data_IF_710178354354
#
_entry.id   IF_710178354354
#
_cell.length_a   1.000
_cell.length_b   1.000
_cell.length_c   1.000
_cell.angle_alpha   90.00
_cell.angle_beta   90.00
_cell.angle_gamma   90.00
#
_symmetry.space_group_name_H-M   'P 1'
#
loop_
_entity.id
_entity.type
_entity.pdbx_description
1 polymer ?
#
# COMPACT_ATOMS: atom_id res chain seq x y z
N UNK A 1 25.40 40.64 -38.81
CA UNK A 1 25.96 40.04 -39.03
C UNK A 1 25.22 39.36 -37.95
N UNK A 2 25.20 38.21 -37.96
CA UNK A 2 24.29 36.93 -36.67
C UNK A 2 23.95 36.99 -35.45
N UNK A 3 22.64 37.23 -34.74
CA UNK A 3 22.61 36.89 -33.54
C UNK A 3 23.23 35.68 -32.87
N UNK A 4 24.36 35.09 -31.90
CA UNK A 4 24.32 34.23 -31.45
C UNK A 4 23.36 33.99 -30.51
N UNK A 5 22.55 32.70 -31.14
CA UNK A 5 21.41 32.07 -30.40
C UNK A 5 22.08 30.83 -29.11
N UNK A 6 22.55 31.69 -27.89
CA UNK A 6 23.01 31.17 -26.71
C UNK A 6 21.64 30.13 -26.29
N UNK A 7 22.23 28.67 -26.79
CA UNK A 7 21.68 27.52 -25.99
C UNK A 7 21.64 27.02 -24.77
N UNK A 8 21.04 28.15 -23.93
CA UNK A 8 21.28 27.77 -22.39
C UNK A 8 20.51 26.33 -22.24
N UNK A 9 21.28 25.45 -21.96
CA UNK A 9 20.95 23.92 -21.22
C UNK A 9 20.37 23.77 -20.18
N UNK A 10 19.14 23.28 -20.13
CA UNK A 10 18.00 23.42 -19.27
C UNK A 10 17.74 21.88 -18.86
N UNK A 11 18.02 21.69 -17.48
CA UNK A 11 17.35 20.74 -16.49
C UNK A 11 16.11 20.07 -17.68
N UNK A 12 16.34 19.20 -17.68
CA UNK A 12 15.08 18.06 -18.13
C UNK A 12 13.90 17.99 -16.99
N UNK A 13 14.43 17.73 -15.98
CA UNK A 13 13.44 17.91 -14.43
C UNK A 13 13.22 18.91 -13.82
N UNK A 14 13.53 20.40 -14.34
CA UNK A 14 13.11 21.51 -13.50
C UNK A 14 13.52 22.65 -14.18
N UNK A 15 13.72 22.69 -15.67
CA UNK A 15 14.05 23.62 -16.13
C UNK A 15 14.87 24.78 -15.64
N UNK A 16 15.29 24.66 -14.86
CA UNK A 16 16.73 25.98 -14.44
C UNK A 16 17.76 25.49 -15.74
N UNK A 17 18.60 26.53 -15.94
CA UNK A 17 19.90 26.83 -16.58
C UNK A 17 20.90 25.76 -15.91
N UNK A 18 21.56 25.03 -16.83
CA UNK A 18 22.63 23.92 -16.30
C UNK A 18 24.08 24.34 -16.43
N UNK A 19 24.65 24.17 -16.16
CA UNK A 19 26.37 24.41 -16.11
C UNK A 19 27.10 23.71 -17.77
N UNK A 20 27.89 24.50 -18.33
CA UNK A 20 28.00 24.22 -20.02
C UNK A 20 28.75 22.47 -19.82
N UNK A 21 29.28 21.96 -19.01
CA UNK A 21 29.84 20.99 -18.79
C UNK A 21 29.28 19.88 -17.89
N UNK A 22 28.11 19.90 -17.18
CA UNK A 22 26.81 19.17 -17.50
C UNK A 22 26.23 18.02 -18.24
N UNK A 23 26.95 16.96 -18.40
CA UNK A 23 26.65 16.22 -19.05
C UNK A 23 25.23 15.30 -19.19
N UNK A 24 25.16 15.63 -17.71
CA UNK A 24 23.83 14.52 -17.29
C UNK A 24 22.65 14.99 -17.67
N UNK A 25 22.39 15.99 -18.32
CA UNK A 25 20.83 16.57 -18.75
C UNK A 25 19.88 17.02 -17.66
N UNK A 26 20.36 17.18 -16.32
CA UNK A 26 19.89 17.09 -15.40
C UNK A 26 20.39 18.29 -14.06
N UNK A 27 19.89 18.73 -13.48
CA UNK A 27 20.40 19.28 -12.13
C UNK A 27 21.03 18.64 -11.11
N UNK A 28 21.74 18.53 -10.23
CA UNK A 28 21.85 17.91 -9.19
C UNK A 28 21.06 17.53 -7.90
N UNK A 29 19.99 18.41 -8.01
CA UNK A 29 18.70 17.97 -7.23
C UNK A 29 17.39 17.58 -8.20
N UNK A 30 17.64 17.20 -9.08
CA UNK A 30 16.60 16.45 -10.14
C UNK A 30 17.74 15.08 -10.46
N UNK A 31 18.87 15.20 -10.70
CA UNK A 31 19.56 13.71 -11.12
C UNK A 31 20.14 12.85 -10.03
N UNK A 32 19.29 13.66 -8.54
CA UNK A 32 19.48 12.85 -7.42
C UNK A 32 18.10 12.36 -7.19
N UNK A 33 16.87 13.30 -7.59
CA UNK A 33 15.82 12.47 -7.41
C UNK A 33 15.61 11.54 -8.28
N UNK A 34 16.08 11.23 -9.28
CA UNK A 34 15.94 10.15 -10.44
C UNK A 34 16.95 9.39 -10.17
N UNK A 35 18.12 9.24 -9.72
CA UNK A 35 19.04 8.33 -9.29
C UNK A 35 17.77 7.51 -7.81
N UNK A 36 16.91 8.53 -7.04
CA UNK A 36 16.58 7.65 -6.50
C UNK A 36 15.03 6.99 -6.71
N UNK A 37 14.49 7.36 -8.06
CA UNK A 37 13.23 6.80 -8.64
C UNK A 37 13.33 5.43 -9.26
N UNK A 38 15.47 5.50 -9.89
CA UNK A 38 15.74 4.22 -10.54
C UNK A 38 15.21 3.00 -9.66
N UNK A 39 15.31 2.01 -10.34
CA UNK A 39 14.71 0.88 -9.05
C UNK A 39 16.20 0.10 -8.89
N UNK A 40 16.29 -1.35 -8.54
CA UNK A 40 18.01 -1.57 -7.85
C UNK A 40 18.21 -2.06 -9.62
N UNK A 41 19.76 -1.76 -9.38
CA UNK A 41 20.73 -2.29 -10.32
C UNK A 41 20.89 -3.64 -10.24
N UNK A 42 20.89 -3.85 -11.76
CA UNK A 42 21.53 -5.73 -11.20
C UNK A 42 22.73 -5.66 -11.11
N UNK A 43 23.34 -6.59 -10.52
CA UNK A 43 24.37 -7.17 -9.46
C UNK A 43 25.44 -8.12 -10.60
N UNK A 44 26.65 -8.29 -11.06
CA UNK A 44 27.67 -8.71 -11.16
C UNK A 44 27.60 -10.16 -10.41
N UNK A 45 27.76 -11.41 -10.77
CA UNK A 45 27.70 -12.09 -10.11
C UNK A 45 28.57 -12.31 -8.85
N UNK A 46 30.21 -12.03 -8.85
CA UNK A 46 30.92 -11.54 -8.03
C UNK A 46 30.45 -10.61 -6.69
N UNK A 47 29.61 -9.73 -7.07
CA UNK A 47 28.68 -9.19 -5.61
C UNK A 47 28.01 -9.94 -4.82
N UNK A 48 27.47 -10.99 -5.31
CA UNK A 48 26.65 -12.32 -4.29
C UNK A 48 27.31 -13.24 -3.87
N UNK A 49 28.76 -13.33 -3.99
CA UNK A 49 29.53 -13.76 -3.95
C UNK A 49 31.20 -13.25 -2.06
N UNK A 50 30.25 -12.20 -2.15
CA UNK A 50 31.02 -11.71 -0.85
C UNK A 50 30.57 -12.71 0.50
N UNK A 51 31.41 -12.88 1.18
CA UNK A 51 31.05 -13.58 2.83
C UNK A 51 29.61 -13.40 3.00
N UNK A 52 29.71 -11.90 3.84
CA UNK A 52 28.85 -11.60 4.48
C UNK A 52 27.05 -11.76 3.81
N UNK A 53 27.20 -11.60 2.25
CA UNK A 53 25.79 -12.43 1.88
C UNK A 53 25.77 -13.51 1.86
N UNK A 54 26.48 -14.40 1.41
CA UNK A 54 26.76 -16.17 1.30
C UNK A 54 25.98 -16.46 3.18
N UNK A 55 27.09 -15.87 4.15
CA UNK A 55 26.34 -16.28 5.23
C UNK A 55 25.02 -15.65 5.68
N UNK A 56 24.44 -14.67 5.51
CA UNK A 56 23.05 -14.37 5.67
C UNK A 56 22.13 -14.77 4.37
N UNK A 57 22.43 -15.28 3.61
CA UNK A 57 21.86 -16.26 2.91
C UNK A 57 21.70 -17.71 3.17
N UNK A 58 22.94 -18.42 3.60
CA UNK A 58 22.45 -19.62 4.37
C UNK A 58 21.92 -19.89 5.39
N UNK A 59 21.94 -18.59 6.79
CA UNK A 59 21.60 -18.12 7.33
C UNK A 59 19.48 -18.21 6.98
N UNK A 60 19.38 -17.69 6.10
CA UNK A 60 18.15 -17.81 5.78
C UNK A 60 17.15 -16.85 5.90
N UNK A 61 17.92 -15.73 6.52
CA UNK A 61 17.84 -14.85 7.18
C UNK A 61 17.29 -13.75 5.93
N UNK A 62 16.00 -12.94 5.73
CA UNK A 62 16.28 -11.91 4.24
C UNK A 62 16.59 -10.35 5.30
N UNK A 63 15.95 -10.42 6.27
CA UNK A 63 17.06 -9.07 6.91
C UNK A 63 17.99 -8.80 6.96
N UNK A 64 19.34 -9.67 6.84
CA UNK A 64 20.50 -9.82 6.85
C UNK A 64 20.93 -9.92 5.33
N UNK A 65 20.40 -10.74 4.78
CA UNK A 65 20.50 -10.10 3.30
C UNK A 65 20.64 -8.83 2.80
N UNK A 66 19.48 -8.43 3.30
CA UNK A 66 19.12 -6.53 3.36
C UNK A 66 20.09 -5.65 4.16
N UNK A 67 20.76 -6.51 4.46
CA UNK A 67 21.49 -5.24 5.42
C UNK A 67 22.91 -6.09 4.64
N UNK A 68 23.34 -6.59 4.17
CA UNK A 68 24.93 -7.39 3.72
C UNK A 68 24.42 -6.71 2.49
N UNK A 69 23.56 -6.50 1.50
CA UNK A 69 23.34 -6.19 0.30
C UNK A 69 23.74 -4.17 0.11
N UNK A 70 23.22 -3.81 1.26
CA UNK A 70 23.26 -2.29 1.82
C UNK A 70 24.62 -1.98 1.50
N UNK A 71 25.28 -2.76 2.40
CA UNK A 71 26.44 -2.34 2.79
C UNK A 71 27.99 -2.89 1.51
N UNK A 72 27.64 -3.85 0.91
CA UNK A 72 28.47 -4.19 0.16
C UNK A 72 28.10 -3.02 -1.57
N UNK A 73 26.75 -2.91 -1.28
CA UNK A 73 26.44 -1.75 -2.53
C UNK A 73 27.65 -0.32 -2.35
N UNK A 74 28.03 -0.30 -3.38
CA UNK A 74 28.66 1.26 -4.02
C UNK A 74 28.09 2.48 -5.00
N UNK A 75 27.77 3.18 -3.92
CA UNK A 75 27.25 3.74 -2.45
C UNK A 75 26.88 3.20 -1.77
N UNK A 76 27.34 3.14 -0.74
CA UNK A 76 26.71 2.30 0.77
C UNK A 76 25.29 3.07 0.62
N UNK A 77 24.20 1.92 0.20
CA UNK A 77 22.89 2.50 0.24
C UNK A 77 22.40 2.92 1.69
N UNK A 78 21.30 3.55 1.84
CA UNK A 78 20.10 3.83 3.04
C UNK A 78 19.09 2.84 3.15
N UNK A 79 18.76 2.88 4.47
CA UNK A 79 17.88 2.28 4.54
C UNK A 79 16.32 2.62 3.67
N UNK A 80 16.47 3.69 3.56
CA UNK A 80 15.09 4.49 3.23
C UNK A 80 14.90 4.25 1.24
N UNK A 81 16.43 3.96 1.10
CA UNK A 81 16.61 3.72 -0.70
C UNK A 81 16.57 2.31 -1.12
N UNK A 82 16.84 1.47 -0.16
CA UNK A 82 16.43 -0.18 -0.53
C UNK A 82 15.03 -0.50 0.18
N UNK A 83 14.72 0.49 1.11
CA UNK A 83 12.86 -0.13 1.08
C UNK A 83 12.02 0.88 0.20
N UNK A 84 12.56 1.75 -0.36
CA UNK A 84 11.73 2.42 -1.70
C UNK A 84 11.63 1.43 -2.93
N UNK A 85 12.96 0.80 -3.52
CA UNK A 85 12.73 -0.63 -3.99
C UNK A 85 11.72 -1.66 -3.97
N UNK A 86 11.76 -2.02 -2.84
CA UNK A 86 11.35 -3.08 -1.90
C UNK A 86 9.94 -3.00 -1.87
N UNK A 87 9.60 -1.47 -1.88
CA UNK A 87 7.82 -1.14 -1.31
C UNK A 87 7.62 -1.19 0.21
N UNK A 88 8.67 -0.55 1.05
CA UNK A 88 8.86 -1.11 2.13
C UNK A 88 9.17 0.33 3.15
N UNK A 89 8.96 1.31 4.32
CA UNK A 89 9.29 2.25 4.90
C UNK A 89 10.64 2.00 5.28
N UNK A 90 11.23 2.82 5.50
CA UNK A 90 12.94 2.83 6.14
C UNK A 90 12.42 1.83 7.35
N UNK A 91 11.84 2.26 7.80
CA UNK A 91 11.41 1.38 9.52
C UNK A 91 11.50 0.42 9.74
N UNK A 92 10.67 -0.52 8.53
CA UNK A 92 10.05 -1.72 8.12
C UNK A 92 11.33 -2.05 7.66
N UNK A 93 12.19 -2.11 7.08
CA UNK A 93 13.65 -2.21 6.75
C UNK A 93 14.86 -2.09 7.47
N UNK A 94 14.49 -1.30 8.71
CA UNK A 94 15.28 -1.49 9.87
C UNK A 94 14.72 -2.53 11.06
N UNK A 95 13.46 -2.62 10.62
CA UNK A 95 12.95 -3.82 11.50
C UNK A 95 13.21 -5.50 11.21
N UNK A 96 13.28 -5.07 9.79
CA UNK A 96 13.92 -6.65 9.45
C UNK A 96 15.14 -6.82 9.55
N UNK A 97 16.10 -5.80 9.47
CA UNK A 97 17.43 -6.47 9.42
C UNK A 97 17.79 -6.59 11.18
N UNK A 98 17.18 -6.01 12.13
CA UNK A 98 16.98 -6.71 13.08
C UNK A 98 16.11 -7.20 14.01
N UNK A 99 15.33 -7.88 13.15
CA UNK A 99 14.79 -8.85 13.67
C UNK A 99 15.19 -10.20 13.91
N UNK A 100 15.11 -10.71 15.16
CA UNK A 100 15.66 -12.28 15.82
C UNK A 100 15.49 -13.36 15.14
N UNK A 101 14.23 -13.36 14.57
CA UNK A 101 13.41 -14.31 13.78
C UNK A 101 13.21 -13.98 12.25
N UNK A 102 13.84 -15.22 11.26
CA UNK A 102 13.21 -14.95 10.19
C UNK A 102 11.79 -14.52 9.57
N UNK A 103 11.85 -13.78 8.71
CA UNK A 103 10.35 -13.44 7.92
C UNK A 103 10.08 -14.61 7.27
N UNK A 104 9.21 -15.73 7.02
CA UNK A 104 8.68 -17.14 6.34
C UNK A 104 7.77 -16.50 5.50
N UNK A 105 7.15 -15.75 5.01
CA UNK A 105 6.29 -15.11 3.84
C UNK A 105 6.76 -15.70 2.31
N UNK A 106 6.95 -16.58 2.04
CA UNK A 106 7.44 -16.74 0.60
C UNK A 106 6.89 -15.87 -0.31
N UNK A 107 5.64 -15.65 -0.62
CA UNK A 107 5.29 -14.40 -1.67
C UNK A 107 6.12 -13.13 -1.25
N UNK A 108 6.38 -12.42 -0.26
CA UNK A 108 7.27 -11.31 0.13
C UNK A 108 9.00 -11.77 -0.40
N UNK A 109 9.18 -12.77 0.08
CA UNK A 109 10.79 -13.11 -0.24
C UNK A 109 10.94 -13.17 -1.86
N UNK A 110 9.80 -14.27 -2.21
CA UNK A 110 9.76 -14.14 -3.79
C UNK A 110 9.83 -12.40 -4.52
N UNK A 111 8.95 -12.03 -3.99
CA UNK A 111 8.93 -10.22 -4.41
C UNK A 111 10.07 -9.40 -4.44
N UNK A 112 10.74 -9.81 -2.89
CA UNK A 112 11.86 -9.08 -2.84
C UNK A 112 13.08 -9.15 -3.49
N UNK A 113 13.46 -10.68 -3.67
CA UNK A 113 14.54 -11.51 -4.83
C UNK A 113 14.30 -10.78 -5.91
N UNK A 114 13.19 -10.64 -6.69
CA UNK A 114 13.56 -10.49 -7.93
C UNK A 114 13.58 -8.88 -8.23
N UNK A 115 13.08 -7.94 -6.87
CA UNK A 115 13.23 -6.60 -6.74
C UNK A 115 14.64 -6.11 -7.51
N UNK A 116 15.32 -7.22 -6.36
CA UNK A 116 17.08 -6.72 -6.04
C UNK A 116 18.04 -7.45 -6.85
N UNK A 117 17.22 -8.32 -7.85
CA UNK A 117 17.54 -9.46 -8.74
C UNK A 117 18.24 -10.42 -8.50
N UNK A 118 18.22 -11.41 -7.15
CA UNK A 118 18.78 -11.65 -6.62
C UNK A 118 18.85 -13.38 -7.45
N UNK A 119 19.97 -13.65 -7.98
CA UNK A 119 19.98 -15.41 -8.78
C UNK A 119 19.51 -16.54 -7.67
N UNK A 120 18.73 -17.13 -8.75
CA UNK A 120 17.99 -18.23 -7.88
C UNK A 120 18.98 -18.99 -7.47
N UNK A 121 19.98 -19.40 -7.41
CA UNK A 121 21.04 -20.34 -7.29
C UNK A 121 21.77 -19.69 -5.72
N UNK A 122 21.24 -18.66 -5.74
CA UNK A 122 21.71 -18.11 -4.11
C UNK A 122 20.60 -18.48 -3.12
N UNK A 123 19.35 -18.33 -3.57
CA UNK A 123 17.98 -18.27 -2.74
C UNK A 123 18.04 -19.59 -2.25
N UNK A 124 17.36 -19.59 -0.86
CA UNK A 124 16.86 -21.46 -0.47
C UNK A 124 15.66 -21.86 -0.40
N UNK A 125 14.88 -20.60 -1.13
CA UNK A 125 13.53 -21.72 -1.85
C UNK A 125 13.08 -21.11 -3.69
N UNK A 126 12.47 -21.63 -4.55
CA UNK A 126 12.00 -21.21 -5.11
C UNK A 126 11.59 -20.08 -5.76
N UNK A 127 11.63 -19.45 -7.21
CA UNK A 127 11.16 -18.56 -7.01
C UNK A 127 10.20 -18.79 -8.49
N UNK A 128 8.37 -18.27 -8.47
CA UNK A 128 7.94 -18.91 -8.84
C UNK A 128 8.27 -18.58 -10.71
N UNK A 129 7.73 -18.99 -11.43
CA UNK A 129 7.89 -18.93 -12.60
C UNK A 129 6.81 -17.33 -13.18
N UNK A 130 7.66 -16.44 -13.85
CA UNK A 130 7.39 -15.17 -14.78
C UNK A 130 6.40 -15.64 -15.78
N UNK A 131 5.42 -15.28 -15.31
CA UNK A 131 4.63 -15.31 -17.08
C UNK A 131 5.04 -14.45 -17.94
N UNK A 132 6.01 -14.77 -18.86
CA UNK A 132 6.43 -13.61 -19.85
C UNK A 132 5.20 -14.50 -20.94
N UNK A 133 4.71 -13.37 -21.24
CA UNK A 133 4.06 -13.35 -22.41
C UNK A 133 2.74 -12.69 -22.36
N UNK A 134 2.98 -10.57 -23.12
CA UNK A 134 1.59 -10.18 -23.60
C UNK A 134 2.46 -9.21 -24.09
N UNK A 135 3.46 -9.15 -25.02
CA UNK A 135 3.40 -8.43 -26.19
C UNK A 135 2.72 -9.15 -27.30
N UNK A 136 1.67 -7.70 -28.16
CA UNK A 136 1.25 -7.42 -29.55
C UNK A 136 0.76 -8.88 -30.23
N UNK A 137 -0.76 -8.85 -30.87
CA UNK A 137 -1.23 -8.14 -31.87
C UNK A 137 -2.94 -8.53 -32.19
N UNK A 138 -3.54 -8.08 -32.94
CA UNK A 138 -4.97 -7.41 -32.56
C UNK A 138 -6.16 -8.43 -32.34
N UNK A 139 -7.23 -7.88 -32.10
CA UNK A 139 -8.69 -8.75 -31.81
C UNK A 139 -9.26 -9.61 -33.35
N UNK A 140 -9.60 -10.81 -33.60
CA UNK A 140 -10.84 -10.85 -33.96
C UNK A 140 -11.47 -12.31 -33.78
N UNK A 141 -12.41 -12.47 -34.06
CA UNK A 141 -13.40 -13.38 -32.81
C UNK A 141 -13.52 -14.55 -32.86
N UNK A 142 -14.08 -15.33 -32.26
CA UNK A 142 -15.34 -16.39 -32.01
C UNK A 142 -14.74 -17.84 -31.44
N UNK A 143 -14.28 -18.17 -30.59
CA UNK A 143 -15.00 -19.77 -29.95
C UNK A 143 -14.46 -20.99 -30.26
N UNK A 144 -14.64 -21.42 -29.13
CA UNK A 144 -14.58 -22.98 -28.07
C UNK A 144 -13.46 -23.67 -28.08
N UNK A 145 -13.09 -24.18 -27.47
CA UNK A 145 -13.98 -24.40 -26.02
C UNK A 145 -12.67 -25.55 -24.58
N UNK A 146 -13.68 -25.46 -23.53
CA UNK A 146 -13.42 -26.37 -22.58
C UNK A 146 -12.25 -27.62 -22.56
N UNK A 147 -11.49 -27.76 -21.72
CA UNK A 147 -11.31 -28.08 -20.29
C UNK A 147 -10.42 -28.89 -19.35
N UNK A 148 -9.69 -28.50 -18.23
CA UNK A 148 -10.48 -29.33 -16.67
C UNK A 148 -9.29 -28.80 -15.87
N UNK A 149 -9.06 -28.34 -15.09
CA UNK A 149 -9.55 -28.75 -13.83
C UNK A 149 -8.71 -29.73 -12.50
N UNK A 150 -8.17 -28.39 -12.10
CA UNK A 150 -8.06 -29.17 -10.26
C UNK A 150 -7.78 -27.69 -9.23
N UNK A 151 -8.21 -27.24 -8.16
CA UNK A 151 -9.46 -27.42 -7.91
C UNK A 151 -9.69 -26.76 -6.37
N UNK A 152 -9.65 -25.18 -5.95
CA UNK A 152 -10.61 -24.58 -5.21
C UNK A 152 -10.84 -23.08 -5.52
N UNK A 153 -9.97 -22.95 -6.58
CA UNK A 153 -9.71 -21.32 -6.93
C UNK A 153 -10.99 -21.02 -7.61
N UNK A 154 -11.91 -21.90 -7.80
CA UNK A 154 -12.64 -21.43 -9.85
C UNK A 154 -13.83 -21.53 -9.24
N UNK A 155 -14.67 -21.58 -7.68
CA UNK A 155 -15.21 -21.32 -7.66
C UNK A 155 -15.93 -20.00 -7.23
N UNK A 156 -15.57 -18.71 -6.70
CA UNK A 156 -15.66 -17.70 -6.56
C UNK A 156 -15.32 -17.21 -8.23
N UNK A 157 -14.98 -17.35 -8.95
CA UNK A 157 -14.45 -16.49 -10.39
C UNK A 157 -15.97 -17.27 -11.39
N UNK A 158 -16.37 -18.59 -10.96
CA UNK A 158 -18.03 -18.70 -11.89
C UNK A 158 -19.02 -18.59 -11.68
N UNK A 159 -19.05 -18.28 -10.09
CA UNK A 159 -20.54 -17.77 -9.43
C UNK A 159 -20.67 -16.29 -9.74
N UNK A 160 -19.41 -15.47 -10.42
CA UNK A 160 -19.74 -14.26 -11.26
C UNK A 160 -20.22 -13.72 -12.31
N UNK A 161 -19.75 -15.50 -13.04
CA UNK A 161 -20.02 -15.16 -14.79
C UNK A 161 -21.45 -15.95 -15.09
N UNK A 162 -22.44 -16.53 -14.07
CA UNK A 162 -23.66 -17.17 -14.42
C UNK A 162 -24.25 -15.75 -13.98
N UNK A 163 -24.52 -14.80 -13.85
CA UNK A 163 -25.49 -13.87 -13.23
C UNK A 163 -25.82 -12.98 -14.55
N UNK A 164 -25.27 -13.18 -15.82
CA UNK A 164 -25.14 -11.91 -16.85
C UNK A 164 -25.92 -12.55 -18.07
N UNK A 165 -26.88 -13.69 -17.89
CA UNK A 165 -27.86 -14.07 -19.42
C UNK A 165 -29.03 -14.62 -18.53
N UNK A 166 -29.66 -13.14 -18.30
CA UNK A 166 -31.68 -13.30 -18.68
C UNK A 166 -31.75 -12.16 -18.76
N UNK A 167 -32.25 -11.29 -19.68
CA UNK A 167 -32.66 -9.75 -19.60
C UNK A 167 -31.94 -8.99 -20.53
N UNK A 168 -32.24 -8.99 -21.91
CA UNK A 168 -31.86 -7.81 -22.99
C UNK A 168 -33.41 -6.75 -22.85
N UNK A 169 -32.53 -5.73 -23.06
CA UNK A 169 -33.07 -4.59 -23.45
C UNK A 169 -32.59 -3.03 -23.03
N UNK A 170 -32.13 -2.24 -23.55
CA UNK A 170 -32.17 -0.80 -23.15
C UNK A 170 -30.82 -0.18 -22.38
N UNK A 171 -29.95 0.63 -23.35
CA UNK A 171 -29.12 1.35 -23.50
C UNK A 171 -27.94 1.72 -22.24
N UNK A 172 -26.85 1.55 -22.78
CA UNK A 172 -25.73 2.33 -22.23
C UNK A 172 -25.09 1.84 -20.65
N UNK A 173 -23.80 1.62 -20.70
CA UNK A 173 -22.71 2.01 -19.38
C UNK A 173 -21.50 1.05 -19.42
N UNK A 174 -20.30 1.65 -19.36
CA UNK A 174 -19.14 1.21 -19.12
C UNK A 174 -18.87 -0.13 -18.35
N UNK A 175 -17.80 -0.41 -18.64
CA UNK A 175 -17.54 -1.56 -17.85
C UNK A 175 -16.44 -1.71 -16.45
N UNK A 176 -16.26 -0.37 -16.23
CA UNK A 176 -15.89 0.06 -15.07
C UNK A 176 -15.88 1.78 -14.72
N UNK A 177 -17.35 2.14 -14.37
CA UNK A 177 -17.71 3.38 -13.98
C UNK A 177 -17.39 3.81 -12.61
N UNK A 178 -16.77 2.96 -11.66
CA UNK A 178 -16.41 3.75 -10.41
C UNK A 178 -15.66 4.92 -10.22
N UNK A 179 -14.64 5.45 -11.24
CA UNK A 179 -13.71 6.13 -10.45
C UNK A 179 -13.93 7.47 -11.05
N UNK A 180 -15.26 7.76 -11.40
CA UNK A 180 -15.62 9.18 -12.14
C UNK A 180 -16.77 9.14 -11.89
N UNK A 181 -17.50 8.20 -10.41
CA UNK A 181 -18.84 8.58 -10.88
C UNK A 181 -19.14 10.38 -9.56
N UNK A 182 -19.21 10.76 -10.38
CA UNK A 182 -19.66 11.95 -9.27
C UNK A 182 -20.58 11.88 -8.55
N UNK A 183 -20.62 11.75 -6.96
CA UNK A 183 -21.47 11.57 -6.16
C UNK A 183 -22.47 12.16 -6.07
N UNK A 184 -23.69 11.46 -6.76
CA UNK A 184 -25.13 12.47 -6.71
C UNK A 184 -25.16 13.53 -5.13
N UNK A 185 -25.61 14.42 -5.33
CA UNK A 185 -25.42 15.57 -4.48
C UNK A 185 -26.43 14.60 -3.12
N UNK A 186 -26.05 14.95 -1.94
CA UNK A 186 -26.64 14.42 -0.52
C UNK A 186 -28.10 14.39 -0.49
N UNK A 187 -28.76 13.34 -1.30
CA UNK A 187 -30.10 13.37 -0.98
C UNK A 187 -30.33 12.69 0.53
N UNK A 188 -30.55 14.08 1.16
CA UNK A 188 -31.08 14.39 2.63
C UNK A 188 -32.15 13.12 3.14
N UNK A 189 -32.92 12.09 2.18
CA UNK A 189 -33.32 11.40 2.80
C UNK A 189 -33.54 9.82 2.01
N UNK A 190 -31.88 9.40 2.28
CA UNK A 190 -32.02 8.11 2.35
C UNK A 190 -31.97 7.43 3.46
N UNK A 191 -32.73 6.23 3.40
CA UNK A 191 -32.54 5.29 4.56
C UNK A 191 -31.18 4.13 5.06
N UNK A 192 -30.58 4.26 6.35
CA UNK A 192 -29.41 3.62 5.89
C UNK A 192 -29.55 2.52 6.18
N UNK A 193 -29.61 1.13 5.75
CA UNK A 193 -29.83 -0.44 6.23
C UNK A 193 -28.53 -1.43 6.28
N UNK A 194 -28.38 -2.29 6.28
CA UNK A 194 -27.87 -3.23 6.48
C UNK A 194 -27.09 -3.81 4.94
N UNK A 195 -27.16 -3.13 3.87
CA UNK A 195 -26.38 -3.43 2.80
C UNK A 195 -25.28 -2.75 2.79
N UNK A 196 -25.37 -0.97 3.49
CA UNK A 196 -24.66 -0.09 3.58
C UNK A 196 -23.38 -0.65 4.91
N UNK A 197 -23.92 -1.23 5.71
CA UNK A 197 -23.13 -1.43 6.64
C UNK A 197 -21.75 -2.96 5.99
N UNK A 198 -22.63 -3.79 5.44
CA UNK A 198 -21.88 -4.46 4.32
C UNK A 198 -20.78 -4.06 3.69
N UNK A 199 -21.06 -3.11 2.99
CA UNK A 199 -20.30 -2.59 1.75
C UNK A 199 -18.93 -1.74 2.91
N UNK A 200 -19.66 -1.23 3.26
CA UNK A 200 -18.67 -0.87 4.61
C UNK A 200 -17.36 -2.04 4.80
N UNK A 201 -17.67 -2.87 5.25
CA UNK A 201 -17.59 -4.06 6.10
C UNK A 201 -15.87 -4.50 4.83
N UNK A 202 -16.87 -4.74 3.84
CA UNK A 202 -16.04 -5.27 2.71
C UNK A 202 -15.16 -4.30 1.90
N UNK A 203 -15.29 -3.26 2.05
CA UNK A 203 -14.25 -2.15 1.65
C UNK A 203 -13.18 -2.16 2.69
N UNK A 204 -13.42 -2.24 3.93
CA UNK A 204 -12.69 -1.97 4.89
C UNK A 204 -11.67 -3.53 4.82
N UNK A 205 -12.49 -4.55 5.05
CA UNK A 205 -11.42 -5.84 4.34
C UNK A 205 -10.97 -5.51 3.32
N UNK A 206 -10.96 -5.16 2.31
CA UNK A 206 -10.32 -4.80 0.79
C UNK A 206 -9.11 -3.67 0.76
N UNK A 207 -9.40 -2.88 1.64
CA UNK A 207 -8.29 -2.06 2.23
C UNK A 207 -6.98 -2.67 3.04
N UNK A 208 -8.09 -3.20 4.08
CA UNK A 208 -7.05 -4.08 5.07
C UNK A 208 -5.64 -5.30 4.01
N UNK A 209 -6.30 -5.73 3.14
CA UNK A 209 -5.52 -6.97 2.32
C UNK A 209 -4.58 -6.06 1.42
N UNK A 210 -5.23 -4.58 1.10
CA UNK A 210 -4.08 -3.60 0.44
C UNK A 210 -3.12 -3.42 1.39
N UNK A 211 -3.32 -2.78 2.50
CA UNK A 211 -2.27 -2.56 3.91
C UNK A 211 -1.63 -3.65 3.92
N UNK A 212 -2.04 -5.15 4.23
CA UNK A 212 -1.22 -5.78 4.45
C UNK A 212 -0.42 -6.22 3.30
N UNK A 213 -0.49 -6.15 2.22
CA UNK A 213 -0.08 -6.18 1.11
C UNK A 213 1.06 -5.57 0.27
N UNK A 214 1.04 -4.18 0.54
CA UNK A 214 1.41 -2.88 -0.42
C UNK A 214 1.71 -1.97 1.01
N UNK A 215 1.62 -2.34 2.61
CA UNK A 215 1.96 -1.26 3.51
C UNK A 215 0.86 -0.05 3.25
N UNK A 216 1.13 0.16 4.52
CA UNK A 216 0.13 1.64 4.68
C UNK A 216 -0.08 2.98 4.48
N UNK A 217 1.05 2.98 3.22
CA UNK A 217 1.21 4.10 2.79
C UNK A 217 0.19 4.03 1.61
N UNK A 218 0.48 3.34 1.34
CA UNK A 218 0.10 2.82 -0.63
C UNK A 218 -1.84 3.07 -0.47
N UNK A 219 -2.41 2.75 -0.01
CA UNK A 219 -4.21 2.84 0.37
C UNK A 219 -4.54 4.01 1.54
N UNK A 220 -3.84 4.90 1.53
CA UNK A 220 -4.26 5.58 2.63
C UNK A 220 -5.59 6.80 2.19
N UNK A 221 -4.73 7.62 1.18
CA UNK A 221 -5.40 8.55 0.11
C UNK A 221 -6.77 7.78 -0.31
N UNK A 222 -7.47 6.07 -0.04
CA UNK A 222 -8.47 6.19 -0.91
C UNK A 222 -9.11 5.59 0.43
N UNK A 223 -8.43 5.08 1.71
CA UNK A 223 -9.22 4.81 2.73
C UNK A 223 -9.95 6.60 3.51
N UNK A 224 -8.91 7.60 3.45
CA UNK A 224 -9.45 8.69 4.09
C UNK A 224 -10.66 9.69 3.51
N UNK A 225 -10.11 9.10 1.70
CA UNK A 225 -11.12 9.82 0.75
C UNK A 225 -12.76 9.02 0.88
N UNK A 226 -12.60 7.74 0.95
CA UNK A 226 -13.62 6.82 1.38
C UNK A 226 -14.56 7.13 2.75
N UNK A 227 -13.48 7.06 3.94
CA UNK A 227 -14.05 7.47 5.45
C UNK A 227 -15.11 8.88 4.94
N UNK A 228 -13.91 9.95 4.19
CA UNK A 228 -14.84 11.25 4.50
C UNK A 228 -16.41 11.24 3.57
N UNK A 229 -15.94 10.81 2.17
CA UNK A 229 -17.00 10.88 1.35
C UNK A 229 -18.02 10.05 1.11
N UNK A 230 -17.73 8.63 1.38
CA UNK A 230 -18.93 7.81 1.68
C UNK A 230 -19.76 7.21 3.35
N UNK A 231 -18.54 7.04 4.15
CA UNK A 231 -19.05 7.02 5.06
C UNK A 231 -19.39 7.83 6.45
N UNK A 232 -19.01 9.19 6.66
CA UNK A 232 -19.24 9.96 6.74
C UNK A 232 -20.62 10.82 7.25
N UNK A 233 -20.92 10.37 5.81
CA UNK A 233 -22.71 10.73 5.27
C UNK A 233 -23.63 9.76 6.03
N UNK A 234 -23.42 8.42 5.54
CA UNK A 234 -23.90 7.32 6.57
C UNK A 234 -24.25 7.65 8.03
N UNK A 235 -23.30 7.86 8.75
CA UNK A 235 -23.69 8.33 10.36
C UNK A 235 -24.13 9.28 10.48
N UNK A 236 -24.15 10.51 9.45
CA UNK A 236 -25.19 11.44 9.81
C UNK A 236 -26.67 11.52 9.20
N UNK A 237 -26.79 10.27 9.18
CA UNK A 237 -28.45 9.81 8.28
C UNK A 237 -29.37 10.41 8.92
N UNK A 238 -30.48 10.38 9.65
CA UNK A 238 -31.50 10.89 9.61
C UNK A 238 -32.32 9.47 10.35
N UNK A 239 -32.38 8.99 9.09
CA UNK A 239 -33.25 7.46 9.04
C UNK A 239 -31.87 5.99 9.42
N UNK A 240 -32.10 5.78 10.23
CA UNK A 240 -31.35 4.55 10.63
C UNK A 240 -31.92 3.64 12.41
N UNK A 241 -32.22 2.60 11.62
CA UNK A 241 -32.47 1.44 12.99
C UNK A 241 -31.69 1.55 13.53
N UNK A 242 -31.74 1.45 15.07
CA UNK A 242 -30.79 1.05 16.38
C UNK A 242 -29.78 0.06 16.15
N UNK A 243 -30.54 -0.79 15.14
CA UNK A 243 -29.47 -2.13 15.37
C UNK A 243 -28.38 -2.04 14.13
N UNK A 244 -29.09 -1.15 13.12
CA UNK A 244 -28.50 -1.22 11.44
C UNK A 244 -27.42 -0.27 12.65
N UNK A 245 -27.81 1.13 13.08
CA UNK A 245 -26.90 2.44 13.67
C UNK A 245 -25.81 1.13 14.56
N UNK A 246 -25.98 0.69 15.36
CA UNK A 246 -24.92 -0.42 16.21
C UNK A 246 -24.11 -0.76 15.11
N UNK A 247 -24.31 -1.68 14.61
CA UNK A 247 -23.65 -2.21 12.93
C UNK A 247 -22.76 -1.58 12.39
N UNK A 248 -23.06 -0.23 11.95
CA UNK A 248 -22.84 0.80 11.42
C UNK A 248 -21.44 1.33 12.06
N UNK A 249 -21.95 1.85 13.64
CA UNK A 249 -20.93 2.06 14.45
C UNK A 249 -19.70 1.31 14.44
N UNK A 250 -19.73 0.11 14.51
CA UNK A 250 -18.58 -0.80 14.50
C UNK A 250 -17.91 -1.10 13.32
N UNK A 251 -18.58 -0.98 12.08
CA UNK A 251 -17.94 -1.11 10.47
C UNK A 251 -16.86 0.38 10.45
N UNK A 252 -17.65 1.62 11.27
CA UNK A 252 -16.71 2.86 11.14
C UNK A 252 -15.27 2.90 12.25
N UNK A 253 -15.69 1.68 13.13
CA UNK A 253 -14.31 1.70 14.02
C UNK A 253 -13.51 0.98 13.28
N UNK A 254 -13.50 0.06 13.16
CA UNK A 254 -12.88 -0.96 11.94
C UNK A 254 -11.85 -0.12 11.00
N UNK A 255 -12.85 1.06 10.18
CA UNK A 255 -12.25 1.56 9.39
C UNK A 255 -11.56 2.56 9.86
N UNK A 256 -12.05 2.99 11.17
CA UNK A 256 -11.12 4.65 11.44
C UNK A 256 -9.81 4.15 12.07
N UNK A 257 -10.06 2.82 12.81
CA UNK A 257 -8.80 2.00 13.00
C UNK A 257 -7.20 1.67 12.02
N UNK A 258 -7.92 1.27 10.90
CA UNK A 258 -7.35 1.02 10.03
C UNK A 258 -6.61 2.38 9.50
N UNK A 259 -7.22 3.53 9.41
CA UNK A 259 -7.48 4.47 8.74
C UNK A 259 -6.14 4.95 10.03
N UNK A 260 -6.34 5.34 11.18
CA UNK A 260 -5.06 5.60 12.52
C UNK A 260 -3.76 4.99 12.10
N UNK A 261 -3.71 3.30 11.86
CA UNK A 261 -2.27 2.89 12.09
C UNK A 261 -1.86 3.31 10.43
N UNK A 262 -2.78 3.44 9.46
CA UNK A 262 -2.03 3.55 8.18
C UNK A 262 -1.51 5.28 7.90
N UNK A 263 -2.14 5.85 9.07
CA UNK A 263 -1.43 7.39 9.23
C UNK A 263 -0.23 7.23 10.30
N UNK A 264 0.08 6.22 11.18
CA UNK A 264 1.25 6.37 12.00
C UNK A 264 2.06 5.23 11.19
N UNK A 265 2.15 4.78 9.97
CA UNK A 265 3.01 4.41 9.69
C UNK A 265 3.81 5.45 8.41
N UNK A 266 3.36 6.52 7.87
CA UNK A 266 3.87 7.58 7.19
C UNK A 266 4.19 8.52 8.04
N UNK A 267 4.13 8.02 9.37
CA UNK A 267 4.72 9.46 10.55
C UNK A 267 3.70 10.61 10.86
N UNK A 268 2.19 10.44 10.20
CA UNK A 268 1.81 11.46 10.46
C UNK A 268 0.66 11.31 11.97
N UNK A 269 1.84 11.48 12.87
CA UNK A 269 1.14 10.72 14.32
C UNK A 269 -0.21 12.13 14.72
N UNK A 270 -0.25 13.28 14.51
CA UNK A 270 -1.32 13.86 14.68
C UNK A 270 -2.82 13.24 13.92
N UNK A 271 -3.19 12.82 12.48
CA UNK A 271 -3.98 12.09 11.91
C UNK A 271 -4.31 11.01 12.51
N UNK A 272 -3.09 9.99 13.28
CA UNK A 272 -3.06 8.77 13.69
C UNK A 272 -3.98 8.61 14.80
N UNK A 273 -3.45 9.95 15.84
CA UNK A 273 -4.07 10.03 17.09
C UNK A 273 -5.57 9.88 16.87
N UNK A 274 -6.19 11.43 16.35
CA UNK A 274 -7.37 11.24 15.79
C UNK A 274 -8.09 10.24 15.05
N UNK A 275 -7.58 9.54 14.54
CA UNK A 275 -8.56 8.45 14.13
C UNK A 275 -8.56 7.30 15.03
N UNK A 276 -7.23 7.08 15.83
CA UNK A 276 -7.79 6.14 16.63
C UNK A 276 -8.90 6.34 18.29
N UNK A 277 -8.13 7.61 18.20
CA UNK A 277 -9.45 8.22 19.17
C UNK A 277 -10.99 8.15 19.21
N UNK A 278 -10.74 8.71 17.77
CA UNK A 278 -12.62 8.33 17.10
C UNK A 278 -13.06 7.34 17.56
N UNK A 279 -11.96 6.18 16.79
CA UNK A 279 -12.52 4.92 16.07
C UNK A 279 -12.54 4.26 17.90
N UNK A 280 -12.17 4.36 18.66
CA UNK A 280 -12.04 3.70 20.68
C UNK A 280 -13.17 4.39 20.90
N UNK A 281 -13.79 5.56 20.72
CA UNK A 281 -14.76 6.41 20.99
C UNK A 281 -16.11 5.54 20.94
N UNK A 282 -16.23 4.92 19.70
CA UNK A 282 -17.32 4.61 18.78
C UNK A 282 -17.29 3.19 19.58
N UNK A 283 -16.18 2.36 19.54
CA UNK A 283 -16.02 1.57 20.66
C UNK A 283 -16.57 1.23 21.99
N UNK A 284 -16.10 1.93 22.73
CA UNK A 284 -16.65 2.35 24.33
C UNK A 284 -18.35 2.93 24.27
N UNK A 285 -18.88 3.46 23.39
CA UNK A 285 -20.03 3.79 23.37
C UNK A 285 -21.13 2.01 23.15
N UNK A 286 -20.37 1.39 21.96
CA UNK A 286 -21.37 -0.28 21.56
C UNK A 286 -20.63 -0.95 22.58
N UNK A 287 -19.60 -0.86 23.57
CA UNK A 287 -19.84 -1.96 24.91
C UNK A 287 -18.59 -2.77 24.03
N UNK A 288 -17.72 -2.72 22.67
CA UNK A 288 -16.50 -3.67 22.16
C UNK A 288 -15.54 -3.32 22.89
N UNK A 289 -15.57 -3.35 24.51
CA UNK A 289 -13.76 -3.42 24.74
C UNK A 289 -12.49 -4.14 24.56
N UNK A 290 -12.37 -5.15 23.77
CA UNK A 290 -11.60 -6.02 22.78
C UNK A 290 -11.27 -4.90 22.01
N UNK A 291 -11.71 -4.62 21.15
CA UNK A 291 -11.27 -3.02 19.68
C UNK A 291 -11.05 -2.27 20.30
N UNK A 292 -11.21 -1.72 21.56
CA UNK A 292 -10.88 -0.50 22.20
C UNK A 292 -9.51 -0.65 23.14
N UNK A 293 -9.49 -2.19 23.50
CA UNK A 293 -8.57 -2.32 23.92
C UNK A 293 -7.29 -2.33 23.39
N UNK A 294 -7.81 -3.18 22.09
CA UNK A 294 -6.23 -3.42 21.11
C UNK A 294 -5.75 -1.91 20.69
N UNK A 295 -6.77 -0.54 20.35
CA UNK A 295 -6.12 0.35 20.10
C UNK A 295 -5.36 0.92 21.11
N UNK A 296 -5.86 1.06 22.33
CA UNK A 296 -4.69 1.66 23.62
C UNK A 296 -3.67 1.10 23.92
N UNK A 297 -3.41 -0.38 23.40
CA UNK A 297 -2.38 -1.23 23.56
C UNK A 297 -1.65 -0.65 23.05
N UNK A 298 -1.94 -0.47 21.23
CA UNK A 298 -0.85 -0.03 19.98
C UNK A 298 -0.41 1.50 20.27
N UNK A 299 -1.75 2.16 20.68
CA UNK A 299 -1.06 3.57 21.00
C UNK A 299 -0.18 3.97 22.03
N UNK A 300 -0.42 3.06 23.57
CA UNK A 300 0.51 3.17 24.02
C UNK A 300 2.20 2.40 23.78
N UNK A 301 2.47 1.34 23.03
CA UNK A 301 3.42 1.08 21.85
C UNK A 301 3.88 2.27 21.37
N UNK A 302 3.53 2.87 20.58
CA UNK A 302 3.44 4.50 19.47
C UNK A 302 3.99 5.55 20.41
N UNK A 303 3.26 5.44 21.70
CA UNK A 303 4.34 6.56 22.75
C UNK A 303 5.38 6.24 23.16
N UNK A 304 5.72 4.93 23.68
CA UNK A 304 6.85 4.34 24.08
C UNK A 304 7.88 4.54 23.61
N UNK A 305 7.90 4.30 22.35
CA UNK A 305 8.84 4.14 20.93
C UNK A 305 9.44 5.31 20.88
N UNK A 306 8.62 6.40 21.17
CA UNK A 306 8.80 8.04 20.53
C UNK A 306 9.34 9.01 21.66
N UNK A 307 9.58 8.40 23.25
CA UNK A 307 10.48 9.64 24.05
C UNK A 307 9.60 10.15 24.10
N UNK A 308 7.93 11.11 23.55
CA UNK A 308 7.55 11.88 24.19
C UNK A 308 5.91 11.47 24.54
N UNK A 309 5.87 11.31 25.70
CA UNK A 309 4.78 11.25 26.61
C UNK A 309 3.63 12.50 26.90
N UNK A 310 4.39 13.07 26.90
CA UNK A 310 3.62 14.56 26.90
C UNK A 310 3.22 14.80 25.70
N UNK A 311 3.24 14.74 24.63
CA UNK A 311 2.89 15.36 23.72
C UNK A 311 1.21 14.45 23.32
N UNK A 312 1.10 13.28 23.48
CA UNK A 312 -0.19 12.11 24.23
C UNK A 312 -0.94 13.21 24.86
N UNK A 313 -1.23 13.46 25.59
CA UNK A 313 -2.36 14.07 26.46
C UNK A 313 -2.72 15.49 25.88
N UNK A 314 -2.02 15.99 25.03
CA UNK A 314 -2.33 17.32 24.46
C UNK A 314 -3.22 16.84 22.88
N UNK A 315 -2.71 15.32 22.71
CA UNK A 315 -4.30 14.87 21.82
C UNK A 315 -5.40 14.25 21.78
N UNK A 316 -5.17 13.99 23.79
CA UNK A 316 -6.82 14.06 24.35
C UNK A 316 -7.52 15.25 25.10
N UNK A 317 -6.64 16.74 25.06
CA UNK A 317 -6.99 17.57 25.75
C UNK A 317 -7.65 18.73 24.38
N UNK A 318 -7.93 18.36 23.17
CA UNK A 318 -8.01 19.53 21.93
C UNK A 318 -9.50 18.42 21.29
N UNK A 319 -10.63 18.56 22.18
CA UNK A 319 -12.03 18.56 21.71
C UNK A 319 -12.30 19.96 21.75
#
# INVERSE_FOLDING_TARGET
MAGSKNHQWRCQGCGIPLARDNRAGLCSPCGRREALASGAPAKPDGFWQCAALQDALAARHFGQVLYAYRHEHRPVLTQARIGRWLGLTQGQVSRLERAAQPTHDLNKLDQWARVLHIPQHCLWFQLSPQSDRADAQPRTAASLGYQSETGDEDVLRRQLLRAAKVGAASVGGSTFGWFNAQSPPPSHSRAVGMTDVQIVREMTQTFRRLDHRFGGGHARSAVTNYLASDVLPLLRADRCRSDVRRELSAAVAELGQLAGWMAYDVGDTSSGCRHLWQAMRLCQDLGDDALAGEMLAGMSHVASRRSAPSRWFGCLRTT
#
